data_IF_705789011379
#
_entry.id   IF_705789011379
#
_cell.length_a   1.000
_cell.length_b   1.000
_cell.length_c   1.000
_cell.angle_alpha   90.00
_cell.angle_beta   90.00
_cell.angle_gamma   90.00
#
_symmetry.space_group_name_H-M   'P 1'
#
loop_
_entity.id
_entity.type
_entity.pdbx_description
1 polymer ?
#
# COMPACT_ATOMS: atom_id res chain seq x y z
N UNK A 1 -23.80 3.01 -8.83
CA UNK A 1 -22.14 3.70 -8.72
C UNK A 1 -21.75 3.72 -7.66
N UNK A 2 -22.06 4.55 -6.39
CA UNK A 2 -21.71 4.49 -5.25
C UNK A 2 -21.12 3.44 -4.11
N UNK A 3 -22.29 1.95 -4.67
CA UNK A 3 -21.91 0.60 -3.80
C UNK A 3 -20.78 0.17 -5.25
N UNK A 4 -20.41 0.58 -6.00
CA UNK A 4 -18.95 0.20 -6.71
C UNK A 4 -17.92 0.85 -6.02
N UNK A 5 -18.32 2.22 -5.19
CA UNK A 5 -16.85 2.81 -5.31
C UNK A 5 -16.77 2.76 -3.80
N UNK A 6 -17.87 2.13 -3.06
CA UNK A 6 -17.59 1.28 -1.88
C UNK A 6 -16.92 0.17 -1.85
N UNK A 7 -17.67 -0.89 -2.69
CA UNK A 7 -16.56 -2.28 -3.17
C UNK A 7 -15.05 -1.94 -2.74
N UNK A 8 -15.26 -1.35 -3.81
CA UNK A 8 -13.68 -0.80 -4.01
C UNK A 8 -12.71 -0.63 -2.81
N UNK A 9 -12.91 0.10 -2.08
CA UNK A 9 -12.49 1.17 -0.89
C UNK A 9 -12.45 -0.75 -0.18
N UNK A 10 -13.36 -1.27 -0.10
CA UNK A 10 -13.20 -2.90 0.56
C UNK A 10 -11.77 -3.44 0.01
N UNK A 11 -12.00 -3.74 -0.96
CA UNK A 11 -11.32 -4.52 -1.97
C UNK A 11 -9.71 -3.95 -1.90
N UNK A 12 -9.22 -2.64 -1.91
CA UNK A 12 -8.13 -2.11 -1.98
C UNK A 12 -7.99 -1.81 -0.11
N UNK A 13 -8.48 -2.19 0.99
CA UNK A 13 -8.29 -2.52 1.85
C UNK A 13 -7.92 -3.98 2.10
N UNK A 14 -7.93 -4.81 1.58
CA UNK A 14 -8.03 -6.40 1.79
C UNK A 14 -6.49 -6.64 0.97
N UNK A 15 -6.68 -5.87 -0.58
CA UNK A 15 -5.07 -6.23 -1.15
C UNK A 15 -4.01 -5.69 0.10
N UNK A 16 -4.08 -4.32 0.58
CA UNK A 16 -2.82 -3.45 1.34
C UNK A 16 -3.09 -5.07 2.52
N UNK A 17 -3.86 -5.46 3.33
CA UNK A 17 -3.99 -6.11 4.41
C UNK A 17 -3.18 -7.75 4.24
N UNK A 18 -3.71 -8.53 2.64
CA UNK A 18 -3.60 -9.37 2.45
C UNK A 18 -1.34 -9.82 2.15
N UNK A 19 -1.19 -8.25 1.30
CA UNK A 19 0.23 -7.86 0.92
C UNK A 19 1.07 -7.76 1.73
N UNK A 20 0.54 -6.59 2.44
CA UNK A 20 2.17 -6.50 3.32
C UNK A 20 1.78 -6.81 4.79
N UNK A 21 0.66 -7.44 5.24
CA UNK A 21 0.55 -7.35 6.63
C UNK A 21 0.24 -9.13 6.87
N UNK A 22 0.14 -10.06 6.02
CA UNK A 22 -0.36 -11.71 5.84
C UNK A 22 0.96 -12.17 5.34
N UNK A 23 1.24 -11.73 3.60
CA UNK A 23 1.77 -12.45 3.15
C UNK A 23 3.34 -11.98 2.93
N UNK A 24 3.77 -10.75 3.42
CA UNK A 24 5.01 -10.19 3.43
C UNK A 24 5.57 -10.79 4.66
N UNK A 25 5.08 -10.97 6.01
CA UNK A 25 5.39 -11.39 6.95
C UNK A 25 6.10 -13.05 7.51
N UNK A 26 4.87 -13.41 6.93
CA UNK A 26 4.95 -14.98 6.92
C UNK A 26 6.13 -15.43 5.85
N UNK A 27 6.20 -15.50 5.01
CA UNK A 27 7.41 -15.53 3.98
C UNK A 27 9.07 -15.88 4.57
N UNK A 28 8.87 -14.72 5.98
CA UNK A 28 10.26 -14.78 6.59
C UNK A 28 10.28 -16.27 7.95
N UNK A 29 9.08 -16.31 7.56
CA UNK A 29 8.56 -17.34 8.30
C UNK A 29 9.29 -19.21 7.91
N UNK A 30 9.17 -18.76 6.89
CA UNK A 30 9.25 -20.44 5.79
C UNK A 30 10.56 -20.91 6.07
N UNK A 31 11.05 -22.07 6.42
CA UNK A 31 12.25 -22.49 6.79
C UNK A 31 13.03 -22.70 5.93
N UNK A 32 12.71 -22.95 4.31
CA UNK A 32 13.61 -23.10 3.47
C UNK A 32 13.86 -21.53 2.61
N UNK A 33 13.27 -20.35 3.07
CA UNK A 33 13.92 -19.34 2.63
C UNK A 33 14.82 -18.63 3.46
N UNK A 34 16.39 -18.41 2.14
CA UNK A 34 17.17 -17.19 2.99
C UNK A 34 17.12 -15.83 3.09
N UNK A 35 17.34 -15.08 4.18
CA UNK A 35 16.54 -13.53 3.94
C UNK A 35 16.59 -12.94 2.55
N UNK A 36 18.05 -13.32 1.77
CA UNK A 36 18.29 -12.43 0.60
C UNK A 36 17.47 -12.87 -0.28
N UNK A 37 16.64 -13.95 -0.43
CA UNK A 37 15.83 -14.39 -1.15
C UNK A 37 13.80 -14.15 -1.19
N UNK A 38 13.84 -13.93 0.36
CA UNK A 38 12.78 -13.19 0.88
C UNK A 38 13.05 -11.85 0.42
N UNK A 39 13.57 -11.15 0.58
CA UNK A 39 13.70 -9.93 0.02
C UNK A 39 13.43 -9.50 -1.02
N UNK A 40 14.14 -10.36 -2.11
CA UNK A 40 13.87 -10.34 -3.50
C UNK A 40 12.24 -10.66 -3.92
N UNK A 41 11.84 -11.60 -3.24
CA UNK A 41 10.48 -12.01 -3.40
C UNK A 41 9.47 -10.78 -3.05
N UNK A 42 9.74 -10.09 -2.02
CA UNK A 42 9.39 -8.97 -1.32
C UNK A 42 9.28 -7.51 -2.38
N UNK A 43 10.29 -7.32 -2.85
CA UNK A 43 11.09 -6.37 -3.64
C UNK A 43 10.27 -6.63 -5.04
N UNK A 44 9.67 -7.62 -5.79
CA UNK A 44 9.00 -8.26 -7.01
C UNK A 44 7.35 -7.70 -6.33
N UNK A 45 7.06 -8.14 -5.20
CA UNK A 45 5.38 -8.11 -5.14
C UNK A 45 5.16 -6.62 -4.35
N UNK A 46 5.85 -5.78 -4.14
CA UNK A 46 5.89 -4.60 -3.40
C UNK A 46 5.82 -3.95 -4.46
N UNK A 47 6.43 -3.79 -5.82
CA UNK A 47 6.86 -3.22 -7.07
C UNK A 47 5.53 -3.40 -8.23
N UNK A 48 5.14 -5.05 -8.05
CA UNK A 48 3.75 -5.39 -8.62
C UNK A 48 2.41 -4.46 -7.98
N UNK A 49 2.39 -4.50 -6.83
CA UNK A 49 1.79 -4.07 -5.32
C UNK A 49 1.10 -2.93 -5.58
N UNK A 50 2.22 -1.73 -5.85
CA UNK A 50 2.65 -0.36 -6.39
C UNK A 50 1.68 0.21 -7.43
N UNK A 51 1.86 -0.81 -8.33
CA UNK A 51 0.91 -0.54 -10.19
C UNK A 51 -0.40 -0.42 -9.43
N UNK A 52 -1.05 -2.09 -8.62
CA UNK A 52 -2.13 -1.91 -8.21
C UNK A 52 -2.68 -0.89 -7.33
N UNK A 53 -1.88 0.02 -6.58
CA UNK A 53 -2.50 1.10 -5.67
C UNK A 53 -2.75 1.99 -6.69
N UNK A 54 -1.37 2.69 -7.37
CA UNK A 54 -1.75 3.07 -8.60
C UNK A 54 -3.68 3.38 -9.50
N UNK A 55 -3.41 2.17 -9.48
CA UNK A 55 -5.30 1.51 -9.96
C UNK A 55 -6.60 1.77 -9.23
N UNK A 56 -6.18 1.53 -7.86
CA UNK A 56 -7.10 2.33 -6.97
C UNK A 56 -7.35 3.81 -6.75
N UNK A 57 -6.00 4.39 -6.69
CA UNK A 57 -6.13 5.70 -6.78
C UNK A 57 -6.81 6.73 -7.90
N UNK A 58 -6.50 6.33 -9.04
CA UNK A 58 -6.64 7.03 -10.42
C UNK A 58 -8.67 6.37 -10.21
N UNK A 59 -8.83 5.62 -9.84
CA UNK A 59 -9.97 4.94 -9.90
C UNK A 59 -11.16 5.91 -8.79
N UNK A 60 -10.40 6.44 -7.96
CA UNK A 60 -11.24 6.89 -6.84
C UNK A 60 -11.37 8.16 -6.82
N UNK A 61 -10.38 8.99 -8.12
CA UNK A 61 -9.91 9.76 -8.54
C UNK A 61 -11.31 10.35 -9.33
N UNK A 62 -11.00 9.36 -10.32
CA UNK A 62 -12.13 9.30 -11.71
C UNK A 62 -13.79 9.27 -10.74
N UNK A 63 -13.81 8.42 -10.03
CA UNK A 63 -14.99 8.04 -9.17
C UNK A 63 -15.83 9.58 -8.66
N UNK A 64 -14.68 9.97 -7.65
CA UNK A 64 -14.86 11.50 -7.20
C UNK A 64 -15.19 12.71 -8.06
N UNK A 65 -14.68 12.92 -9.35
CA UNK A 65 -15.33 13.81 -10.23
C UNK A 65 -16.17 13.79 -11.06
N UNK A 66 -16.74 12.58 -11.50
CA UNK A 66 -17.91 11.96 -11.99
C UNK A 66 -19.50 11.78 -10.87
N UNK A 67 -19.29 11.59 -9.63
CA UNK A 67 -19.79 11.18 -8.57
C UNK A 67 -20.33 12.86 -8.10
N UNK A 68 -19.27 14.05 -7.93
CA UNK A 68 -19.14 15.48 -7.88
C UNK A 68 -19.45 14.99 -6.36
N UNK A 69 -18.45 14.20 -5.24
CA UNK A 69 -18.66 14.21 -4.32
C UNK A 69 -17.40 14.66 -3.70
N UNK A 70 -16.95 16.02 -2.78
CA UNK A 70 -16.08 16.72 -2.57
C UNK A 70 -15.08 15.27 -1.57
N UNK A 71 -15.49 15.13 -1.01
CA UNK A 71 -15.19 14.39 0.37
C UNK A 71 -14.29 12.97 -0.25
N UNK A 72 -14.82 12.54 -1.92
CA UNK A 72 -14.17 11.26 -1.94
C UNK A 72 -12.58 11.91 -3.19
N UNK A 73 -12.95 13.36 -2.94
CA UNK A 73 -11.88 13.37 -3.66
C UNK A 73 -10.45 13.93 -2.83
N UNK A 74 -10.67 14.32 -1.74
CA UNK A 74 -10.28 15.06 -0.69
C UNK A 74 -9.35 13.60 -0.13
N UNK A 75 -9.88 12.52 -0.02
CA UNK A 75 -9.48 11.66 0.34
C UNK A 75 -8.37 10.42 -0.87
N UNK A 76 -8.90 10.81 -2.05
CA UNK A 76 -8.21 10.21 -2.68
C UNK A 76 -7.01 10.82 -3.22
N UNK A 77 -6.96 12.27 -2.90
CA UNK A 77 -5.91 13.04 -3.34
C UNK A 77 -4.69 12.88 -1.79
N UNK A 78 -5.50 12.20 -0.30
CA UNK A 78 -4.54 12.11 0.20
C UNK A 78 -3.39 10.98 0.58
N UNK A 79 -4.73 9.54 -0.30
CA UNK A 79 -4.01 8.23 -0.98
C UNK A 79 -3.09 8.33 -1.62
N UNK A 80 -3.61 9.31 -2.98
CA UNK A 80 -2.24 9.60 -3.61
C UNK A 80 -0.88 10.51 -3.12
N UNK A 81 -0.91 10.93 -2.47
CA UNK A 81 0.57 11.70 -1.98
C UNK A 81 0.80 11.06 -0.72
N UNK A 82 0.31 9.91 -0.31
CA UNK A 82 1.28 9.04 0.49
C UNK A 82 1.52 8.01 -0.65
N UNK A 83 0.67 7.34 -1.77
CA UNK A 83 1.85 6.25 -2.78
C UNK A 83 2.70 6.98 -3.48
N UNK A 84 2.15 8.57 -3.61
CA UNK A 84 4.07 9.25 -4.11
C UNK A 84 4.86 8.95 -3.34
N UNK A 85 5.03 9.24 -2.11
CA UNK A 85 5.73 8.86 -0.65
C UNK A 85 6.54 7.51 -0.82
N UNK A 86 5.44 6.42 -0.71
CA UNK A 86 6.20 5.23 -0.65
C UNK A 86 6.98 4.75 -2.25
N UNK A 87 5.93 5.18 -3.62
CA UNK A 87 6.63 4.87 -4.78
C UNK A 87 8.19 5.56 -5.05
N UNK A 88 8.35 6.88 -4.67
CA UNK A 88 9.06 8.01 -5.63
C UNK A 88 10.16 8.25 -3.86
N UNK A 89 9.83 7.63 -2.66
CA UNK A 89 10.63 8.02 -1.44
C UNK A 89 10.90 7.22 -0.76
N UNK A 90 10.09 6.02 -0.38
CA UNK A 90 10.80 4.86 0.52
C UNK A 90 10.93 3.31 0.01
N UNK A 91 10.41 3.09 -1.37
CA UNK A 91 10.21 1.76 -2.21
C UNK A 91 11.74 2.30 -2.34
N UNK A 92 12.44 3.08 -3.19
CA UNK A 92 13.64 3.22 -3.76
C UNK A 92 14.89 3.04 -2.97
N UNK A 93 14.59 3.72 -1.54
CA UNK A 93 15.65 3.49 -0.52
C UNK A 93 15.58 2.25 0.03
N UNK A 94 14.57 1.79 -0.14
CA UNK A 94 14.01 0.11 0.58
C UNK A 94 15.27 -1.04 -0.45
N UNK A 95 14.45 -0.49 -1.70
CA UNK A 95 15.33 -1.17 -2.87
C UNK A 95 16.96 -0.85 -2.93
N UNK A 96 17.49 -0.08 -2.41
CA UNK A 96 18.87 0.06 -2.75
C UNK A 96 19.38 -0.60 -1.36
N UNK A 97 18.65 -0.86 -0.50
CA UNK A 97 19.56 -1.76 1.07
C UNK A 97 18.79 -3.19 0.52
N UNK A 98 18.09 -3.70 0.03
CA UNK A 98 17.67 -5.05 -0.40
C UNK A 98 19.03 -5.63 -1.13
N UNK A 99 19.31 -4.60 -2.72
CA UNK A 99 20.77 -4.51 -3.25
C UNK A 99 22.08 -4.72 -2.39
N UNK A 100 22.23 -3.91 -1.83
CA UNK A 100 23.17 -3.91 -0.44
C UNK A 100 23.70 -5.35 0.23
N UNK A 101 22.25 -6.19 1.39
CA UNK A 101 22.08 -7.35 1.45
C UNK A 101 22.45 -8.36 0.46
N UNK A 102 21.97 -8.40 -0.78
CA UNK A 102 22.24 -9.08 -1.66
C UNK A 102 23.97 -9.42 -2.11
N UNK A 103 24.63 -8.54 -2.00
CA UNK A 103 25.86 -8.40 -1.59
C UNK A 103 26.57 -8.71 -0.87
N UNK A 104 26.08 -9.05 0.55
CA UNK A 104 26.63 -9.48 1.40
C UNK A 104 26.89 -8.15 2.62
N UNK A 105 27.02 -7.41 1.97
CA UNK A 105 26.98 -6.24 2.95
C UNK A 105 25.95 -5.95 4.06
N UNK A 106 25.77 -5.36 5.09
CA UNK A 106 24.68 -5.10 6.17
C UNK A 106 24.76 -3.41 6.14
N UNK A 107 23.65 -3.18 6.11
CA UNK A 107 23.27 -1.66 5.52
C UNK A 107 23.43 -1.11 6.90
N UNK A 108 23.60 0.09 6.98
CA UNK A 108 23.68 0.75 7.93
C UNK A 108 22.22 1.13 8.75
N UNK A 109 21.65 0.64 10.04
CA UNK A 109 20.47 1.20 10.54
C UNK A 109 19.04 1.99 10.23
N UNK A 110 18.15 1.97 9.99
CA UNK A 110 17.14 3.05 9.16
C UNK A 110 15.72 2.59 10.30
N UNK A 111 15.39 3.41 10.11
CA UNK A 111 13.38 3.77 10.39
C UNK A 111 12.81 3.67 9.06
N UNK A 112 13.42 3.23 8.24
CA UNK A 112 12.61 3.35 6.67
C UNK A 112 11.79 2.39 6.73
N UNK A 113 12.17 1.22 7.21
CA UNK A 113 10.78 0.37 7.30
C UNK A 113 9.81 0.07 7.75
N UNK A 114 10.02 1.11 9.61
CA UNK A 114 9.18 1.42 10.29
C UNK A 114 8.00 2.30 9.61
N UNK A 115 9.04 3.47 8.54
CA UNK A 115 7.91 4.36 8.37
C UNK A 115 6.82 4.21 7.19
N UNK A 116 7.83 3.17 6.22
CA UNK A 116 6.80 2.20 5.50
C UNK A 116 5.48 1.99 5.99
N UNK A 117 5.84 0.37 7.50
CA UNK A 117 4.83 0.12 7.59
C UNK A 117 3.56 1.00 8.48
N UNK A 118 3.74 2.16 9.31
CA UNK A 118 3.63 3.45 9.20
C UNK A 118 2.66 4.05 8.47
N UNK A 119 2.79 4.35 6.90
CA UNK A 119 2.01 4.68 6.29
C UNK A 119 1.18 3.61 5.29
N UNK A 120 1.66 2.44 5.47
CA UNK A 120 0.49 1.19 5.20
C UNK A 120 -0.91 1.21 6.22
N UNK A 121 -0.49 1.45 7.56
CA UNK A 121 -1.50 1.30 8.54
C UNK A 121 -2.12 2.57 8.44
N UNK A 122 -1.87 3.86 8.00
CA UNK A 122 -2.80 4.99 7.81
C UNK A 122 -3.17 5.11 6.49
N UNK A 123 -2.90 4.28 5.17
CA UNK A 123 -4.15 3.93 4.31
C UNK A 123 -5.01 3.35 4.73
N UNK A 124 -4.74 1.97 5.87
CA UNK A 124 -6.10 0.77 5.95
C UNK A 124 -6.97 2.03 6.77
N UNK A 125 -6.38 2.99 7.50
CA UNK A 125 -7.25 3.60 8.36
C UNK A 125 -8.13 4.40 7.79
N UNK A 126 -7.53 5.08 7.08
CA UNK A 126 -7.97 6.44 6.02
C UNK A 126 -9.46 5.59 5.11
N UNK A 127 -8.96 4.30 4.81
CA UNK A 127 -9.75 3.71 3.68
C UNK A 127 -10.82 2.99 4.19
N UNK A 128 -10.88 2.96 5.87
CA UNK A 128 -11.87 2.23 6.60
C UNK A 128 -12.95 2.97 6.58
N UNK A 129 -12.21 4.40 7.31
CA UNK A 129 -12.92 5.37 7.37
C UNK A 129 -13.79 5.72 6.44
N UNK A 130 -13.06 5.99 5.31
CA UNK A 130 -14.20 6.60 3.91
C UNK A 130 -15.14 5.00 3.69
N UNK A 131 -14.92 4.09 3.75
CA UNK A 131 -15.64 2.61 3.58
C UNK A 131 -16.89 3.02 4.36
N UNK A 132 -16.76 2.97 5.65
CA UNK A 132 -17.39 2.98 6.81
C UNK A 132 -18.66 4.70 7.11
N UNK A 133 -18.16 5.51 6.49
CA UNK A 133 -18.59 6.42 6.37
C UNK A 133 -19.64 6.70 4.80
N UNK A 134 -19.17 6.51 4.15
CA UNK A 134 -19.67 5.47 2.43
C UNK A 134 -21.05 4.96 2.85
N UNK A 135 -20.90 3.72 3.60
CA UNK A 135 -21.74 2.85 4.01
C UNK A 135 -22.76 3.41 4.77
N UNK A 136 -22.67 3.77 5.54
CA UNK A 136 -23.96 5.11 6.32
C UNK A 136 -24.76 5.94 5.95
N UNK A 137 -24.05 6.40 4.30
CA UNK A 137 -24.78 7.40 3.85
C UNK A 137 -25.26 6.51 2.34
N UNK A 138 -25.50 4.92 2.53
CA UNK A 138 -25.97 4.12 1.61
C UNK A 138 -27.56 3.55 2.19
N UNK A 139 -27.29 3.27 3.42
CA UNK A 139 -28.19 2.38 4.40
C UNK A 139 -29.31 3.55 4.46
#
# INVERSE_FOLDING_TARGET
>A
MKLYVLNMYWLYMGFILGVSFLATPIKFKAPGLTLPVALEIGQATFHFFNKVEWGFVLFFLGSAMFLRVPWIFVVAIVLLVILCVDTFGLLPKLDHRIALIAQGQKPTPSMLHKYYVALEISKVMIIACAAFYLQRRLV
#
